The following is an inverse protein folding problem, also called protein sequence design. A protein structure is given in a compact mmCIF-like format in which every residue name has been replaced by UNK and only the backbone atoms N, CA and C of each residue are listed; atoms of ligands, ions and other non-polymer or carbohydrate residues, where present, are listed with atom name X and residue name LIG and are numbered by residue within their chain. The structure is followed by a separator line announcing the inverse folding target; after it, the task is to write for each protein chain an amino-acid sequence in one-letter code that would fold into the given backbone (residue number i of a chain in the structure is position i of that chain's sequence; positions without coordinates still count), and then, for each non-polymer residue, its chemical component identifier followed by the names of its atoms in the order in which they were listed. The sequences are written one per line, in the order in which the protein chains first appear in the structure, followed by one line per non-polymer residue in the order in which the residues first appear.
data_IF_882319076383
#
_entry.id   IF_882319076383
#
_cell.length_a   1.000
_cell.length_b   1.000
_cell.length_c   1.000
_cell.angle_alpha   90.00
_cell.angle_beta   90.00
_cell.angle_gamma   90.00
#
_symmetry.space_group_name_H-M   'P 1'
#
loop_
_entity.id
_entity.type
_entity.pdbx_description
1 polymer ?
#
# COMPACT_ATOMS: atom_id res chain seq x y z
N UNK A 1 6.63 12.56 28.74
CA UNK A 1 5.53 12.81 27.61
C UNK A 1 5.92 11.72 26.74
N UNK A 2 4.89 10.69 26.98
CA UNK A 2 5.44 9.55 25.68
C UNK A 2 4.80 10.25 24.72
N UNK A 3 5.21 9.59 23.51
CA UNK A 3 5.26 10.09 21.98
C UNK A 3 4.37 8.75 21.42
N UNK A 4 3.55 8.87 20.37
CA UNK A 4 2.89 7.82 19.96
C UNK A 4 3.24 7.23 18.73
N UNK A 5 3.58 5.98 18.38
CA UNK A 5 4.49 5.88 16.76
C UNK A 5 3.63 6.27 15.89
N UNK A 6 3.93 6.77 15.16
CA UNK A 6 3.10 7.24 13.51
C UNK A 6 3.97 6.28 12.66
N UNK A 7 5.04 5.80 13.02
CA UNK A 7 6.22 4.95 12.05
C UNK A 7 5.18 3.60 12.31
N UNK A 8 5.64 2.81 10.92
CA UNK A 8 5.10 1.68 11.13
C UNK A 8 5.64 0.67 12.33
N UNK A 9 5.24 -0.42 13.11
CA UNK A 9 5.67 -1.22 14.03
C UNK A 9 6.29 -2.45 12.97
N UNK A 10 7.27 -2.72 13.35
CA UNK A 10 8.00 -4.44 12.87
C UNK A 10 7.17 -5.67 12.89
N UNK A 11 7.04 -6.45 12.25
CA UNK A 11 6.27 -7.71 12.00
C UNK A 11 7.52 -8.80 11.37
N UNK A 12 7.33 -9.73 11.72
CA UNK A 12 8.25 -10.92 11.26
C UNK A 12 7.16 -11.62 10.14
N UNK A 13 7.95 -11.44 8.74
CA UNK A 13 7.54 -11.68 7.55
C UNK A 13 8.79 -12.49 6.18
N UNK A 14 8.21 -13.76 5.79
CA UNK A 14 6.82 -14.13 5.90
C UNK A 14 6.90 -15.02 7.64
N UNK A 15 5.54 -15.55 7.51
CA UNK A 15 4.96 -15.94 8.71
C UNK A 15 5.50 -17.26 8.58
N UNK A 16 6.11 -17.96 9.97
CA UNK A 16 6.66 -19.18 10.06
C UNK A 16 5.12 -20.20 10.71
N UNK A 17 4.36 -19.56 11.09
CA UNK A 17 3.09 -20.11 11.73
C UNK A 17 1.89 -19.55 11.28
N UNK A 18 0.82 -20.39 11.21
CA UNK A 18 -0.37 -20.16 10.75
C UNK A 18 -0.60 -19.83 9.16
N UNK A 19 -1.09 -18.26 9.13
CA UNK A 19 -1.45 -18.21 7.85
C UNK A 19 -1.37 -16.08 7.86
N UNK A 20 -0.62 -15.49 7.11
CA UNK A 20 -1.03 -13.82 6.85
C UNK A 20 -1.88 -13.55 6.03
N UNK A 21 -2.58 -12.27 6.00
CA UNK A 21 -3.18 -11.85 4.75
C UNK A 21 -2.46 -10.78 4.06
N UNK A 22 -2.01 -11.10 3.10
CA UNK A 22 -1.12 -9.79 1.87
C UNK A 22 -2.25 -9.91 0.70
N UNK A 23 -1.85 -8.44 0.08
CA UNK A 23 -2.06 -8.07 -1.01
C UNK A 23 -1.53 -7.74 -1.84
N UNK A 24 -1.89 -8.41 -3.37
CA UNK A 24 -1.39 -8.28 -4.47
C UNK A 24 -1.56 -7.03 -5.32
N UNK A 25 -1.04 -6.07 -5.69
CA UNK A 25 -1.65 -4.97 -6.89
C UNK A 25 -0.49 -5.19 -8.42
N UNK A 26 -1.33 -4.94 -8.97
CA UNK A 26 -0.69 -5.08 -10.39
C UNK A 26 -0.09 -3.42 -10.41
N UNK A 27 1.14 -3.05 -10.63
CA UNK A 27 2.15 -2.21 -10.98
C UNK A 27 2.42 -2.05 -12.19
N UNK A 28 2.95 -0.69 -13.51
CA UNK A 28 3.70 -0.33 -14.38
C UNK A 28 5.22 -0.46 -14.18
N UNK A 29 5.30 -0.35 -12.98
CA UNK A 29 6.96 -0.76 -12.83
C UNK A 29 7.12 -0.91 -11.19
N UNK A 30 7.77 -1.91 -10.96
CA UNK A 30 8.29 -2.51 -9.45
C UNK A 30 8.65 -1.33 -9.23
N UNK A 31 9.93 -1.42 -9.26
CA UNK A 31 11.07 -0.13 -8.85
C UNK A 31 10.24 1.48 -8.41
N UNK A 32 9.41 1.64 -9.06
CA UNK A 32 8.84 2.62 -8.63
C UNK A 32 7.78 2.76 -7.62
N UNK A 33 7.47 1.59 -7.54
CA UNK A 33 5.91 1.30 -6.59
C UNK A 33 6.56 0.89 -5.23
N UNK A 34 7.58 -0.08 -5.28
CA UNK A 34 8.75 0.01 -4.17
C UNK A 34 9.31 1.31 -3.72
N UNK A 35 9.75 1.88 -4.37
CA UNK A 35 10.09 3.06 -3.77
C UNK A 35 9.47 4.24 -2.90
N UNK A 36 8.03 4.15 -3.74
CA UNK A 36 7.08 4.77 -3.03
C UNK A 36 6.41 4.63 -1.83
N UNK A 37 6.30 2.98 -1.58
CA UNK A 37 5.74 2.62 -0.54
C UNK A 37 7.11 2.73 0.49
N UNK A 38 8.10 2.96 -0.06
CA UNK A 38 9.47 2.69 0.88
C UNK A 38 9.56 3.56 1.66
N UNK A 39 9.57 4.82 0.71
CA UNK A 39 10.10 6.19 0.89
C UNK A 39 8.58 7.12 1.72
N UNK A 40 7.33 6.72 1.36
CA UNK A 40 6.56 7.63 1.89
C UNK A 40 5.92 6.93 3.33
N UNK A 41 5.18 5.61 2.99
CA UNK A 41 5.16 4.69 4.36
C UNK A 41 5.91 4.47 5.00
N UNK A 42 6.69 4.20 4.60
CA UNK A 42 8.55 3.36 5.70
C UNK A 42 8.18 2.20 5.09
N UNK A 43 7.83 2.03 4.13
CA UNK A 43 7.59 0.25 4.30
C UNK A 43 9.15 -0.23 3.94
N UNK A 44 9.33 -1.81 4.04
CA UNK A 44 10.37 -2.29 3.93
C UNK A 44 10.41 -3.47 2.83
N UNK A 45 11.22 -2.85 2.04
CA UNK A 45 11.66 -3.71 0.32
C UNK A 45 11.98 -5.31 0.96
N UNK A 46 11.30 -6.30 1.16
CA UNK A 46 11.84 -7.42 1.17
C UNK A 46 12.57 -8.42 -0.16
N UNK A 47 12.06 -7.51 -1.22
CA UNK A 47 12.46 -8.03 -2.75
C UNK A 47 11.63 -7.25 -4.18
N UNK A 48 12.85 -7.13 -4.71
CA UNK A 48 12.75 -6.68 -5.96
C UNK A 48 11.57 -7.44 -7.40
N UNK A 49 12.12 -8.27 -7.25
CA UNK A 49 11.41 -9.15 -7.86
C UNK A 49 12.78 -9.21 -8.72
N UNK A 50 12.69 -10.10 -9.86
CA UNK A 50 13.60 -10.32 -11.14
C UNK A 50 12.87 -10.27 -12.44
N UNK A 51 13.99 -10.36 -13.15
CA UNK A 51 14.03 -10.22 -14.59
C UNK A 51 12.84 -11.49 -15.49
N UNK A 52 12.86 -12.15 -14.82
CA UNK A 52 11.87 -13.40 -14.99
C UNK A 52 10.69 -13.47 -14.72
N UNK A 53 10.54 -12.12 -14.32
CA UNK A 53 8.82 -11.93 -13.81
C UNK A 53 8.48 -12.01 -12.51
N UNK A 54 9.26 -12.35 -11.62
CA UNK A 54 8.86 -12.39 -10.13
C UNK A 54 8.48 -11.35 -9.08
N UNK A 55 7.69 -11.39 -8.52
CA UNK A 55 7.16 -10.10 -8.01
C UNK A 55 7.98 -9.33 -7.29
N UNK A 56 8.34 -7.94 -6.76
CA UNK A 56 8.46 -7.54 -5.53
C UNK A 56 7.78 -8.16 -4.50
N UNK A 57 8.08 -7.81 -3.44
CA UNK A 57 7.59 -7.30 -2.05
C UNK A 57 7.97 -6.60 -1.52
N UNK A 58 7.03 -5.62 -0.33
CA UNK A 58 6.93 -4.80 0.62
C UNK A 58 6.43 -4.92 1.48
N UNK A 59 7.08 -4.78 2.59
CA UNK A 59 6.29 -5.17 4.15
C UNK A 59 5.70 -3.72 4.24
N UNK A 60 4.60 -3.76 4.59
CA UNK A 60 3.88 -2.05 4.76
C UNK A 60 3.03 -3.13 6.77
N UNK A 61 3.96 -2.25 7.93
CA UNK A 61 3.13 -2.54 8.95
C UNK A 61 2.73 -4.01 9.22
N UNK A 62 1.67 -4.59 9.26
CA UNK A 62 1.01 -5.74 9.81
C UNK A 62 0.90 -6.67 8.18
N UNK A 63 1.35 -6.34 6.91
CA UNK A 63 0.88 -6.86 5.99
C UNK A 63 2.05 -6.18 4.85
N UNK A 64 1.65 -7.24 3.85
CA UNK A 64 2.85 -7.78 3.32
C UNK A 64 2.16 -7.45 1.28
N UNK A 65 2.82 -6.70 0.85
CA UNK A 65 2.43 -5.94 -0.85
C UNK A 65 2.91 -7.15 -1.53
N UNK A 66 2.52 -7.68 -2.74
CA UNK A 66 2.97 -8.41 -3.60
C UNK A 66 2.55 -6.99 -4.87
N UNK A 67 3.87 -7.06 -5.52
CA UNK A 67 3.79 -6.16 -6.32
C UNK A 67 4.46 -6.52 -8.02
N UNK A 68 3.71 -6.55 -8.86
CA UNK A 68 3.82 -7.40 -9.98
C UNK A 68 3.32 -6.27 -11.44
N UNK A 69 3.89 -6.27 -12.56
CA UNK A 69 3.42 -5.87 -13.73
C UNK A 69 2.22 -6.59 -13.96
N UNK A 70 2.02 -7.28 -14.02
CA UNK A 70 0.44 -8.64 -14.00
C UNK A 70 0.85 -8.76 -15.94
N UNK A 71 -0.13 -8.84 -16.03
CA UNK A 71 -0.72 -9.68 -17.52
C UNK A 71 -1.09 -10.62 -17.33
N UNK A 72 -1.01 -11.34 -18.22
CA UNK A 72 -1.91 -12.88 -18.53
C UNK A 72 -2.87 -13.35 -19.69
N UNK A 73 -3.66 -14.27 -19.49
CA UNK A 73 -3.97 -15.28 -18.60
C UNK A 73 -2.28 -16.28 -18.28
N UNK A 74 -1.91 -16.59 -17.32
CA UNK A 74 -0.62 -17.58 -17.16
C UNK A 74 -1.35 -19.42 -16.59
N UNK A 75 -0.79 -20.23 -16.84
CA UNK A 75 -1.36 -21.30 -16.32
C UNK A 75 -1.46 -21.59 -15.14
N UNK A 76 -1.19 -20.83 -13.85
CA UNK A 76 -1.90 -20.51 -12.63
C UNK A 76 -3.30 -20.02 -12.68
N UNK A 77 -3.27 -19.14 -13.39
CA UNK A 77 -4.56 -18.24 -13.70
C UNK A 77 -4.61 -17.97 -14.83
N UNK A 78 -5.57 -19.14 -15.32
CA UNK A 78 -5.73 -19.11 -16.91
C UNK A 78 -6.89 -18.54 -17.75
N UNK A 79 -7.88 -17.83 -17.13
CA UNK A 79 -8.51 -17.27 -17.33
C UNK A 79 -8.72 -15.77 -17.26
N UNK A 80 -7.23 -15.59 -16.06
CA UNK A 80 -7.15 -14.04 -15.15
C UNK A 80 -6.38 -13.41 -16.42
N UNK A 81 -6.43 -11.92 -16.58
CA UNK A 81 -5.83 -10.65 -16.73
C UNK A 81 -5.58 -10.11 -15.64
N UNK A 82 -4.17 -9.91 -15.48
CA UNK A 82 -3.97 -8.64 -14.44
C UNK A 82 -3.48 -7.41 -15.14
N UNK A 83 -3.79 -5.90 -14.41
CA UNK A 83 -3.64 -4.82 -15.11
C UNK A 83 -3.62 -3.75 -14.27
N UNK A 84 -3.30 -2.88 -14.65
CA UNK A 84 -3.32 -1.47 -14.07
C UNK A 84 -4.83 -0.76 -14.28
N UNK A 85 -5.52 -0.11 -13.37
CA UNK A 85 -6.36 0.29 -13.40
C UNK A 85 -6.69 1.34 -14.45
N UNK A 86 -7.54 1.21 -15.53
CA UNK A 86 -7.43 1.67 -16.86
C UNK A 86 -8.29 3.21 -16.29
N UNK A 87 -9.01 3.48 -15.75
CA UNK A 87 -9.52 4.89 -14.66
C UNK A 87 -9.95 4.37 -13.30
N UNK A 88 -8.42 4.80 -12.74
CA UNK A 88 -8.14 5.03 -11.28
C UNK A 88 -9.53 5.75 -10.17
N UNK A 89 -10.10 6.52 -10.90
CA UNK A 89 -11.64 6.58 -9.84
C UNK A 89 -12.45 5.78 -10.22
N UNK A 90 -12.19 4.51 -11.06
CA UNK A 90 -13.14 3.63 -11.21
C UNK A 90 -12.72 2.19 -10.53
N UNK A 91 -12.30 1.75 -9.02
CA UNK A 91 -11.78 0.88 -8.45
C UNK A 91 -13.18 0.07 -7.59
N UNK A 92 -12.68 -1.57 -7.56
CA UNK A 92 -13.85 -1.91 -6.54
C UNK A 92 -12.97 -2.13 -5.60
N UNK A 93 -11.87 -2.16 -5.01
CA UNK A 93 -10.86 -2.21 -3.79
C UNK A 93 -9.72 -1.25 -3.62
N UNK A 94 -9.53 -1.72 -2.31
CA UNK A 94 -8.43 -0.17 -2.29
C UNK A 94 -7.67 -0.85 -0.72
N UNK A 95 -6.30 -0.26 -0.49
CA UNK A 95 -5.47 -0.25 0.95
C UNK A 95 -6.00 0.35 2.01
N UNK A 96 -6.61 0.03 3.17
CA UNK A 96 -6.62 1.06 3.71
C UNK A 96 -5.83 0.57 4.91
N UNK A 97 -5.28 2.02 5.61
CA UNK A 97 -4.30 2.58 6.74
C UNK A 97 -4.90 2.50 8.06
N UNK A 98 -5.05 1.89 9.01
CA UNK A 98 -5.38 2.62 10.02
C UNK A 98 -4.48 3.28 10.86
N UNK A 99 -4.19 4.27 11.61
CA UNK A 99 -3.56 5.20 12.45
C UNK A 99 -3.96 5.74 13.40
N UNK A 100 -3.10 6.00 14.52
CA UNK A 100 -3.28 6.86 15.14
C UNK A 100 -3.46 8.38 15.88
N UNK A 101 -3.05 8.75 14.81
CA UNK A 101 -2.37 10.14 15.08
C UNK A 101 -2.65 10.49 13.04
N UNK A 102 -3.38 10.84 12.45
CA UNK A 102 -3.80 11.09 11.05
C UNK A 102 -3.04 12.31 10.48
N UNK A 103 -3.05 13.36 11.42
CA UNK A 103 -2.29 15.21 11.53
C UNK A 103 -1.09 14.96 11.28
N UNK A 104 -0.63 14.03 12.31
CA UNK A 104 0.79 13.98 12.12
C UNK A 104 1.31 12.75 10.57
N UNK A 105 0.81 12.01 10.53
CA UNK A 105 1.07 10.87 9.22
C UNK A 105 0.43 11.82 8.11
N UNK A 106 -0.29 12.85 7.90
CA UNK A 106 -0.41 13.49 7.04
C UNK A 106 0.52 14.62 6.67
N UNK A 107 1.32 14.97 7.67
CA UNK A 107 2.59 15.72 7.66
C UNK A 107 3.67 14.99 7.44
N UNK A 108 3.85 14.13 7.92
CA UNK A 108 4.98 14.03 8.11
C UNK A 108 4.88 12.76 6.11
N UNK A 109 4.01 12.08 5.70
CA UNK A 109 4.05 11.24 4.28
C UNK A 109 3.72 12.58 3.31
N UNK A 110 3.00 13.37 3.19
CA UNK A 110 3.21 14.84 2.69
C UNK A 110 4.67 15.30 2.04
N UNK A 111 4.95 15.49 3.34
CA UNK A 111 6.74 15.71 3.53
C UNK A 111 7.37 14.78 2.56
N UNK A 112 7.11 13.39 2.55
CA UNK A 112 7.88 12.48 1.91
C UNK A 112 7.17 12.31 0.32
N UNK A 113 6.52 13.31 -0.52
CA UNK A 113 6.41 13.30 -1.59
C UNK A 113 4.81 12.65 -1.47
N UNK A 114 3.90 12.38 -0.58
CA UNK A 114 2.36 11.71 -1.07
C UNK A 114 1.25 12.83 -1.41
N UNK A 115 0.70 12.36 -2.13
CA UNK A 115 -0.14 12.83 -2.87
C UNK A 115 -1.92 12.56 -2.39
N UNK A 116 -2.23 13.85 -1.36
CA UNK A 116 -3.06 13.64 -0.50
C UNK A 116 -4.32 14.23 -1.99
N UNK A 117 -5.27 13.41 -1.93
CA UNK A 117 -6.49 14.07 -2.99
C UNK A 117 -7.59 14.31 -2.09
N UNK A 118 -7.74 14.40 -0.81
CA UNK A 118 -9.17 14.97 0.06
C UNK A 118 -8.06 15.46 0.93
N UNK A 119 -9.15 16.17 1.60
CA UNK A 119 -9.04 17.28 2.92
C UNK A 119 -9.56 15.97 4.05
N UNK A 120 -9.05 16.59 5.60
CA UNK A 120 -9.16 16.00 6.74
C UNK A 120 -11.47 15.74 6.69
N UNK A 121 -11.95 14.33 6.62
CA UNK A 121 -13.31 14.34 6.57
C UNK A 121 -13.95 13.67 7.84
N UNK A 122 -13.96 13.87 8.89
CA UNK A 122 -14.46 13.55 9.63
C UNK A 122 -15.76 13.03 9.85
N UNK A 123 -16.27 11.60 10.06
CA UNK A 123 -17.54 10.91 9.21
C UNK A 123 -17.72 9.72 9.76
N UNK A 124 -18.58 8.78 10.45
CA UNK A 124 -19.26 7.60 11.14
C UNK A 124 -17.80 7.19 12.32
N UNK A 125 -17.51 8.41 13.09
CA UNK A 125 -16.86 7.81 14.43
C UNK A 125 -15.13 7.77 13.81
N UNK A 126 -14.52 8.48 13.09
CA UNK A 126 -13.27 8.28 12.16
C UNK A 126 -12.89 9.28 11.68
N UNK A 127 -12.11 9.92 10.99
CA UNK A 127 -11.56 10.84 10.16
C UNK A 127 -10.70 10.24 9.48
N UNK A 128 -10.82 10.82 7.88
CA UNK A 128 -10.54 9.55 6.85
C UNK A 128 -10.15 10.81 5.94
N UNK A 129 -8.35 10.55 5.49
CA UNK A 129 -7.68 11.15 4.01
C UNK A 129 -7.40 9.85 2.80
N UNK A 130 -7.19 10.43 1.62
CA UNK A 130 -6.90 9.53 0.70
C UNK A 130 -5.61 9.88 -0.28
N UNK A 131 -5.18 9.20 -0.40
CA UNK A 131 -3.67 8.62 -1.30
C UNK A 131 -3.81 8.38 -2.54
N UNK A 132 -2.93 8.65 -3.07
CA UNK A 132 -2.71 8.20 -4.88
C UNK A 132 -1.08 7.29 -4.60
N UNK A 133 -0.87 6.02 -5.33
CA UNK A 133 0.41 5.54 -5.57
C UNK A 133 0.61 6.04 -6.63
N UNK A 134 1.61 5.40 -6.93
CA UNK A 134 1.96 6.00 -8.61
C UNK A 134 1.40 5.69 -9.64
N UNK A 135 0.68 4.30 -9.38
CA UNK A 135 0.02 3.75 -10.48
C UNK A 135 -1.91 4.52 -10.30
N UNK A 136 -1.96 5.60 -9.43
CA UNK A 136 -3.41 5.98 -9.24
C UNK A 136 -4.30 5.39 -7.89
N UNK A 137 -3.68 4.27 -7.56
CA UNK A 137 -4.42 3.10 -6.93
C UNK A 137 -4.74 4.13 -5.11
N UNK A 138 -6.05 3.66 -4.61
CA UNK A 138 -6.56 5.08 -4.00
C UNK A 138 -6.34 3.92 -2.42
N UNK A 139 -6.00 4.87 -1.36
CA UNK A 139 -5.16 4.06 -0.07
C UNK A 139 -5.95 5.25 0.65
N UNK A 140 -6.85 4.04 1.56
CA UNK A 140 -7.87 5.12 2.95
C UNK A 140 -6.60 5.27 3.56
N UNK A 141 -6.60 6.47 4.80
CA UNK A 141 -5.94 6.69 5.84
C UNK A 141 -6.89 7.16 7.14
N UNK A 142 -7.03 6.25 7.62
CA UNK A 142 -8.22 6.10 8.56
C UNK A 142 -7.47 6.39 9.99
N UNK A 143 -8.65 7.30 11.21
CA UNK A 143 -8.42 7.21 12.18
C UNK A 143 -9.18 7.10 13.04
N UNK A 144 -9.46 6.73 14.13
CA UNK A 144 -10.83 5.81 14.76
C UNK A 144 -10.69 7.74 15.94
N UNK A 145 -11.54 7.76 16.20
CA UNK A 145 -12.79 8.71 17.29
C UNK A 145 -13.19 8.49 18.19
#
# INVERSE_FOLDING_TARGET
MSSVRIEQKSYEMPPYDGFTVTHFITVADIDRSAAFYEKVLGGRILSRGDSNGASGHIQIANTWLIVNVGGGPTPDKPSVTLSVPADPDKVNSFLNIRVVDIQACYELWKSRGAEFITEANQKYGEIRRYIRDPDGYIIEVGQST
#
